data_IF_380140675715
#
_entry.id   IF_380140675715
#
_cell.length_a   1.000
_cell.length_b   1.000
_cell.length_c   1.000
_cell.angle_alpha   90.00
_cell.angle_beta   90.00
_cell.angle_gamma   90.00
#
_symmetry.space_group_name_H-M   'P 1'
#
loop_
_entity.id
_entity.type
_entity.pdbx_description
1 polymer ?
#
# COMPACT_ATOMS: atom_id res chain seq x y z
N UNK A 1 -0.72 -25.58 -0.91
CA UNK A 1 0.07 -26.05 -2.17
C UNK A 1 1.15 -24.93 -1.90
N UNK A 2 2.03 -25.41 -2.58
CA UNK A 2 2.96 -23.90 -2.82
C UNK A 2 2.84 -23.14 -4.15
N UNK A 3 2.72 -21.56 -3.89
CA UNK A 3 2.52 -20.91 -4.32
C UNK A 3 3.29 -21.15 -5.82
N UNK A 4 2.46 -20.81 -7.24
CA UNK A 4 3.22 -20.99 -7.90
C UNK A 4 4.30 -19.81 -8.75
N UNK A 5 5.04 -20.01 -9.36
CA UNK A 5 6.53 -19.26 -9.44
C UNK A 5 6.39 -18.77 -10.93
N UNK A 6 6.59 -16.96 -10.91
CA UNK A 6 6.20 -16.70 -12.51
C UNK A 6 7.58 -15.95 -12.23
N UNK A 7 8.54 -16.60 -13.61
CA UNK A 7 9.80 -15.83 -14.23
C UNK A 7 9.30 -15.11 -15.53
N UNK A 8 9.97 -13.59 -15.06
CA UNK A 8 10.19 -12.73 -16.05
C UNK A 8 11.90 -12.93 -16.78
N UNK A 9 11.48 -12.52 -17.79
CA UNK A 9 12.66 -13.21 -19.30
C UNK A 9 13.20 -11.84 -18.83
N UNK A 10 13.82 -10.85 -18.10
CA UNK A 10 14.26 -10.05 -17.64
C UNK A 10 14.40 -9.53 -16.46
N UNK A 11 15.04 -8.87 -15.92
CA UNK A 11 15.17 -8.00 -14.62
C UNK A 11 13.82 -6.89 -15.22
N UNK A 12 12.75 -6.78 -14.22
CA UNK A 12 11.61 -5.77 -14.05
C UNK A 12 12.18 -4.36 -13.38
N UNK A 13 11.82 -3.26 -14.08
CA UNK A 13 12.81 -1.98 -12.60
C UNK A 13 11.61 -0.97 -13.34
N UNK A 14 11.17 -0.75 -11.89
CA UNK A 14 9.83 0.17 -11.56
C UNK A 14 10.57 1.04 -10.77
N UNK A 15 10.32 2.48 -10.61
CA UNK A 15 10.88 3.29 -10.47
C UNK A 15 9.29 3.97 -8.88
N UNK A 16 9.51 3.46 -7.38
CA UNK A 16 8.49 3.77 -7.02
C UNK A 16 8.31 5.91 -7.30
N UNK A 17 6.98 5.93 -7.27
CA UNK A 17 6.54 7.50 -7.37
C UNK A 17 5.80 7.74 -5.97
N UNK A 18 5.29 9.15 -5.79
CA UNK A 18 4.29 9.48 -4.22
C UNK A 18 2.90 8.68 -4.73
N UNK A 19 2.39 7.94 -3.36
CA UNK A 19 1.11 7.96 -3.97
C UNK A 19 0.33 8.69 -3.94
N UNK A 20 -0.32 9.10 -4.90
CA UNK A 20 -1.36 9.98 -5.53
C UNK A 20 -2.60 8.99 -5.23
N UNK A 21 -4.04 9.58 -5.15
CA UNK A 21 -5.53 9.14 -5.45
C UNK A 21 -5.72 8.66 -6.67
N UNK A 22 -5.43 9.49 -7.85
CA UNK A 22 -5.59 9.35 -9.09
C UNK A 22 -4.69 8.16 -9.53
N UNK A 23 -3.60 8.47 -9.62
CA UNK A 23 -2.25 6.88 -9.59
C UNK A 23 -2.62 5.73 -9.55
N UNK A 24 -3.10 5.73 -7.87
CA UNK A 24 -3.57 4.59 -7.36
C UNK A 24 -5.03 4.02 -7.66
N UNK A 25 -5.85 4.22 -8.52
CA UNK A 25 -7.02 4.80 -8.54
C UNK A 25 -7.29 3.16 -8.99
N UNK A 26 -6.69 2.66 -10.25
CA UNK A 26 -7.37 1.42 -11.11
C UNK A 26 -7.03 0.36 -10.19
N UNK A 27 -6.32 0.56 -8.47
CA UNK A 27 -5.78 -0.56 -7.89
C UNK A 27 -6.85 -0.86 -6.56
N UNK A 28 -6.97 0.65 -6.48
CA UNK A 28 -7.78 0.56 -5.29
C UNK A 28 -8.19 1.89 -4.74
N UNK A 29 -8.10 2.30 -3.75
CA UNK A 29 -8.41 3.87 -2.85
C UNK A 29 -7.25 3.96 -2.27
N UNK A 30 -6.82 5.46 -2.26
CA UNK A 30 -6.31 6.25 -1.00
C UNK A 30 -6.55 6.59 -0.03
N UNK A 31 -6.45 5.89 1.40
CA UNK A 31 -7.51 6.72 2.63
C UNK A 31 -6.62 7.82 3.16
N UNK A 32 -7.30 8.94 2.77
CA UNK A 32 -6.28 10.31 3.19
C UNK A 32 -7.80 11.56 3.22
N UNK A 33 -7.12 12.49 3.90
CA UNK A 33 -8.42 13.60 4.35
C UNK A 33 -8.56 14.15 2.73
N UNK A 34 -9.72 13.95 2.57
CA UNK A 34 -10.47 14.54 0.83
C UNK A 34 -9.96 15.64 1.04
N UNK A 35 -10.01 16.37 -0.66
CA UNK A 35 -10.01 17.59 -0.48
C UNK A 35 -11.64 18.24 -0.94
N UNK A 36 -12.87 17.12 -1.08
CA UNK A 36 -13.99 17.37 -1.17
C UNK A 36 -14.94 18.22 -0.10
N UNK A 37 -16.46 18.32 -0.03
CA UNK A 37 -17.15 18.52 0.78
C UNK A 37 -17.15 17.43 1.84
N UNK A 38 -17.30 18.31 3.39
CA UNK A 38 -17.48 17.50 4.60
C UNK A 38 -18.57 17.73 5.27
N UNK A 39 -19.44 17.19 6.19
CA UNK A 39 -20.44 17.39 7.33
C UNK A 39 -19.53 18.25 8.29
N UNK A 40 -19.64 19.71 8.93
CA UNK A 40 -19.61 20.04 9.67
C UNK A 40 -20.25 18.98 11.09
N UNK A 41 -19.83 18.53 12.55
CA UNK A 41 -20.20 17.50 13.18
C UNK A 41 -19.69 18.08 14.55
N UNK A 42 -20.31 17.60 15.48
CA UNK A 42 -19.60 17.56 17.11
C UNK A 42 -19.76 19.30 17.34
N UNK A 43 -20.60 19.98 17.03
CA UNK A 43 -21.26 21.23 17.77
C UNK A 43 -20.08 21.98 17.06
N UNK A 44 -19.48 21.99 15.71
CA UNK A 44 -18.84 22.65 14.73
C UNK A 44 -17.07 22.25 14.87
N UNK A 45 -16.89 21.52 15.77
CA UNK A 45 -15.17 21.15 16.35
C UNK A 45 -14.68 20.50 15.13
N UNK A 46 -15.76 19.56 14.53
CA UNK A 46 -15.04 18.43 13.32
C UNK A 46 -15.94 18.61 12.25
N UNK A 47 -14.55 18.29 11.38
CA UNK A 47 -15.24 17.51 9.96
C UNK A 47 -15.38 16.10 9.70
N UNK A 48 -16.51 15.49 8.87
CA UNK A 48 -16.98 14.03 8.64
C UNK A 48 -17.11 13.96 7.43
N UNK A 49 -15.90 13.35 6.62
CA UNK A 49 -16.01 12.50 5.88
C UNK A 49 -16.61 11.21 5.61
N UNK A 50 -17.90 11.40 4.88
CA UNK A 50 -18.48 9.78 4.63
C UNK A 50 -17.80 8.56 3.37
N UNK A 51 -17.49 7.62 3.33
CA UNK A 51 -17.50 6.71 2.44
C UNK A 51 -16.23 7.01 1.95
N UNK A 52 -15.27 7.27 3.26
CA UNK A 52 -13.76 7.41 1.82
C UNK A 52 -13.19 6.37 1.51
N UNK A 53 -13.33 5.42 1.84
CA UNK A 53 -12.73 3.69 0.75
C UNK A 53 -14.01 2.79 1.50
N UNK A 54 -14.13 1.87 0.36
CA UNK A 54 -14.93 0.81 0.34
C UNK A 54 -14.23 -0.34 0.93
N UNK A 55 -15.47 -0.82 1.66
CA UNK A 55 -14.83 -2.55 2.77
C UNK A 55 -15.88 -3.20 2.19
N UNK A 56 -15.66 -4.09 1.15
CA UNK A 56 -16.42 -5.00 0.50
C UNK A 56 -15.64 -6.42 0.31
N UNK A 57 -16.85 -7.43 0.33
CA UNK A 57 -17.20 -8.73 0.33
C UNK A 57 -17.75 -8.88 -1.22
N UNK A 58 -16.99 -10.10 -1.83
CA UNK A 58 -18.21 -10.69 -3.34
C UNK A 58 -17.19 -12.19 -3.17
N UNK A 59 -17.19 -13.00 -1.85
CA UNK A 59 -17.17 -14.45 -1.83
C UNK A 59 -18.77 -15.03 -2.69
N UNK A 60 -18.57 -15.93 -3.16
CA UNK A 60 -19.54 -17.03 -4.19
C UNK A 60 -20.57 -16.57 -2.90
N UNK A 61 -21.92 -17.10 -3.01
CA UNK A 61 -23.38 -17.26 -2.05
C UNK A 61 -23.03 -18.63 -1.58
N UNK A 62 -22.38 -19.86 -2.53
CA UNK A 62 -21.70 -21.12 -2.00
C UNK A 62 -20.73 -21.03 -0.98
N UNK A 63 -19.22 -20.50 -1.28
CA UNK A 63 -18.64 -20.33 -0.15
C UNK A 63 -19.27 -19.91 1.18
N UNK A 64 -18.70 -20.91 2.15
CA UNK A 64 -19.03 -20.19 3.75
C UNK A 64 -18.54 -18.89 3.74
N UNK A 65 -19.22 -18.23 4.25
CA UNK A 65 -19.93 -17.00 5.03
C UNK A 65 -18.57 -16.29 4.86
N UNK A 66 -17.83 -15.27 4.74
CA UNK A 66 -17.16 -13.93 5.26
C UNK A 66 -17.27 -13.23 6.32
N UNK A 67 -16.64 -13.29 7.39
CA UNK A 67 -16.41 -12.15 8.52
C UNK A 67 -15.37 -10.95 8.12
N UNK A 68 -16.07 -10.06 8.57
CA UNK A 68 -15.41 -8.75 8.87
C UNK A 68 -14.24 -8.80 9.68
N UNK A 69 -13.46 -8.85 9.63
CA UNK A 69 -11.78 -8.97 10.73
C UNK A 69 -11.14 -7.53 10.31
N UNK A 70 -10.48 -7.46 11.39
CA UNK A 70 -10.09 -6.13 12.02
C UNK A 70 -8.82 -6.58 12.74
N UNK A 71 -7.75 -6.34 12.04
CA UNK A 71 -6.34 -6.98 12.26
C UNK A 71 -5.17 -6.04 12.87
N UNK A 72 -4.36 -6.48 13.74
CA UNK A 72 -3.04 -5.53 13.97
C UNK A 72 -2.11 -6.17 13.08
N UNK A 73 -1.08 -5.64 12.16
CA UNK A 73 -0.02 -5.60 11.46
C UNK A 73 1.21 -5.11 12.14
N UNK A 74 2.39 -5.82 13.00
CA UNK A 74 3.36 -4.79 13.24
C UNK A 74 4.17 -5.33 12.20
N UNK A 75 4.78 -4.63 11.41
CA UNK A 75 5.44 -4.61 9.76
C UNK A 75 6.74 -3.87 9.97
N UNK A 76 7.42 -4.85 10.16
CA UNK A 76 9.39 -4.68 10.23
C UNK A 76 10.16 -3.49 8.88
N UNK A 77 11.06 -3.03 8.94
CA UNK A 77 11.58 -2.51 8.15
C UNK A 77 11.96 -3.20 6.84
N UNK A 78 12.00 -3.57 5.83
CA UNK A 78 12.57 -4.12 5.01
C UNK A 78 13.71 -3.82 4.38
N UNK A 79 15.23 -4.85 4.04
CA UNK A 79 16.65 -4.17 3.78
C UNK A 79 16.24 -3.91 1.98
N UNK A 80 16.88 -2.66 1.79
CA UNK A 80 17.01 -2.15 0.63
C UNK A 80 18.75 -2.84 0.30
N UNK A 81 18.90 -3.55 -0.95
CA UNK A 81 20.12 -2.94 -1.88
C UNK A 81 20.47 -1.55 -2.17
N UNK A 82 21.04 -1.35 -2.01
CA UNK A 82 22.33 0.18 -2.58
C UNK A 82 21.81 0.46 -3.83
N UNK A 83 21.35 1.56 -3.92
CA UNK A 83 21.67 2.34 -5.90
C UNK A 83 23.26 2.50 -5.79
N UNK A 84 23.46 2.55 -6.87
CA UNK A 84 24.97 3.03 -6.93
C UNK A 84 25.40 4.33 -7.11
N UNK A 85 26.34 4.65 -5.88
CA UNK A 85 26.71 6.23 -4.78
C UNK A 85 25.34 6.77 -4.41
N UNK A 86 24.91 5.92 -4.03
CA UNK A 86 23.73 6.86 -2.56
C UNK A 86 24.84 6.68 -1.60
N UNK A 87 23.98 7.63 -0.55
CA UNK A 87 25.27 8.04 0.78
C UNK A 87 25.04 6.99 1.78
N UNK A 88 25.61 6.44 1.90
CA UNK A 88 25.97 4.99 3.03
C UNK A 88 24.27 5.13 4.19
N UNK A 89 23.72 6.63 4.54
CA UNK A 89 23.21 6.79 5.42
C UNK A 89 21.98 6.70 5.50
N UNK A 90 21.11 6.64 4.24
CA UNK A 90 20.02 6.49 4.14
C UNK A 90 19.18 4.91 3.51
N UNK A 91 18.85 4.68 5.07
CA UNK A 91 18.06 3.24 4.99
C UNK A 91 16.84 3.24 4.31
N UNK A 92 16.51 4.33 3.62
CA UNK A 92 14.74 4.66 3.05
C UNK A 92 14.98 4.52 1.73
N UNK A 93 16.07 4.28 1.24
CA UNK A 93 16.29 4.43 -0.62
C UNK A 93 17.00 3.49 -0.82
N UNK A 94 17.18 3.00 -1.94
CA UNK A 94 17.54 1.85 -2.59
C UNK A 94 16.66 0.98 -3.68
N UNK A 95 17.00 -0.22 -3.70
CA UNK A 95 16.23 -1.36 -4.28
C UNK A 95 15.46 -2.49 -3.41
N UNK A 96 14.41 -2.32 -4.14
CA UNK A 96 13.41 -3.23 -3.23
C UNK A 96 13.43 -4.63 -4.05
N UNK A 97 13.66 -5.98 -3.73
CA UNK A 97 13.62 -6.94 -4.45
C UNK A 97 12.16 -7.56 -4.25
N UNK A 98 10.92 -7.83 -5.25
CA UNK A 98 10.06 -7.61 -4.93
C UNK A 98 9.72 -9.50 -5.24
N UNK A 99 9.55 -10.27 -4.05
CA UNK A 99 9.63 -11.45 -4.35
C UNK A 99 8.45 -12.59 -4.15
N UNK A 100 7.00 -11.65 -3.54
CA UNK A 100 5.62 -12.17 -3.57
C UNK A 100 5.02 -11.13 -4.12
N UNK A 101 4.14 -11.49 -4.78
CA UNK A 101 2.85 -10.89 -5.42
C UNK A 101 1.77 -11.71 -4.80
N UNK A 102 0.75 -10.99 -3.74
CA UNK A 102 -0.38 -11.65 -3.36
C UNK A 102 -2.09 -11.17 -3.62
N UNK A 103 -2.82 -11.50 -3.41
CA UNK A 103 -4.25 -10.67 -3.98
C UNK A 103 -5.45 -11.64 -3.07
N UNK A 104 -6.63 -10.83 -2.96
CA UNK A 104 -7.88 -11.34 -1.96
C UNK A 104 -9.03 -11.53 -3.23
N UNK A 105 -8.90 -12.37 -3.77
CA UNK A 105 -9.60 -12.25 -4.67
C UNK A 105 -11.55 -11.86 -4.31
N UNK A 106 -11.91 -11.41 -3.43
CA UNK A 106 -12.97 -11.74 -3.35
C UNK A 106 -13.22 -10.67 -2.02
N UNK A 107 -12.22 -9.86 -1.68
CA UNK A 107 -12.32 -8.80 -0.68
C UNK A 107 -11.61 -7.21 -1.05
N UNK A 108 -12.17 -6.46 -0.71
CA UNK A 108 -11.04 -5.24 -0.38
C UNK A 108 -10.27 -5.64 0.95
N UNK A 109 -8.58 -5.09 0.92
CA UNK A 109 -8.08 -5.13 1.86
C UNK A 109 -7.17 -4.00 2.26
N UNK A 110 -7.63 -3.30 3.50
CA UNK A 110 -7.15 -2.19 3.65
C UNK A 110 -5.97 -1.96 4.87
N UNK A 111 -5.11 -1.26 4.41
CA UNK A 111 -4.10 -1.20 5.75
C UNK A 111 -3.90 0.79 6.36
N UNK A 112 -4.04 0.73 7.20
CA UNK A 112 -4.17 2.43 7.75
C UNK A 112 -3.30 2.65 8.55
N UNK A 113 -2.04 3.53 8.43
CA UNK A 113 -1.11 3.36 9.99
C UNK A 113 -1.82 3.71 11.20
N UNK A 114 -1.64 3.69 12.20
CA UNK A 114 -1.66 3.85 13.38
C UNK A 114 -1.13 5.48 13.61
N UNK A 115 -0.20 5.80 12.71
CA UNK A 115 1.04 6.81 12.62
C UNK A 115 2.41 6.41 12.57
N UNK A 116 2.95 7.06 12.17
CA UNK A 116 4.52 6.77 11.54
C UNK A 116 5.22 7.31 12.99
N UNK A 117 6.53 6.49 13.21
CA UNK A 117 7.09 6.59 14.56
C UNK A 117 7.69 7.99 13.55
N UNK A 118 7.57 8.83 14.98
CA UNK A 118 8.31 10.32 15.18
C UNK A 118 9.81 10.27 14.81
N UNK A 119 10.69 11.14 13.49
CA UNK A 119 11.95 10.88 13.58
C UNK A 119 12.71 11.12 14.68
N UNK A 120 13.67 11.00 15.35
CA UNK A 120 14.37 10.99 16.41
C UNK A 120 16.11 11.19 15.92
N UNK A 121 16.96 11.83 17.14
CA UNK A 121 17.82 12.03 16.83
C UNK A 121 19.12 10.88 16.29
N UNK A 122 18.70 9.62 16.58
CA UNK A 122 19.17 8.54 16.19
C UNK A 122 18.53 8.08 15.18
N UNK A 123 17.28 8.48 14.50
CA UNK A 123 16.59 7.77 13.70
C UNK A 123 16.05 9.59 12.86
N UNK A 124 16.68 10.29 12.37
CA UNK A 124 16.07 11.44 11.77
C UNK A 124 15.06 11.54 10.33
N UNK A 125 15.26 9.85 9.85
CA UNK A 125 14.65 9.65 8.70
C UNK A 125 12.94 9.47 9.07
N UNK A 126 12.06 10.32 8.75
CA UNK A 126 10.52 9.59 8.45
C UNK A 126 10.35 8.02 8.38
N UNK A 127 9.64 7.10 9.18
CA UNK A 127 9.08 5.92 8.57
C UNK A 127 8.29 6.13 7.27
N UNK A 128 8.14 5.46 6.22
CA UNK A 128 7.40 5.59 4.98
C UNK A 128 7.20 3.86 4.97
N UNK A 129 5.97 3.70 3.90
CA UNK A 129 5.88 2.07 2.70
C UNK A 129 6.24 2.35 1.80
N UNK A 130 6.30 1.18 1.07
CA UNK A 130 5.61 0.59 -0.42
C UNK A 130 4.58 -0.01 -0.53
N UNK A 131 3.39 0.57 -1.55
CA UNK A 131 2.88 0.49 -2.03
C UNK A 131 3.05 -0.45 -3.34
N UNK A 132 2.92 -1.68 -3.36
CA UNK A 132 3.54 -2.43 -4.99
C UNK A 132 2.15 -2.87 -5.73
N UNK A 133 1.75 -2.51 -6.42
CA UNK A 133 0.42 -3.46 -7.68
C UNK A 133 0.60 -3.83 -8.83
N UNK A 134 0.14 -4.93 -9.02
CA UNK A 134 -0.08 -5.23 -10.45
C UNK A 134 -1.56 -5.28 -11.09
N UNK A 135 -1.46 -4.90 -12.25
CA UNK A 135 -3.24 -5.18 -12.86
C UNK A 135 -2.96 -6.96 -13.31
N UNK A 136 -4.10 -7.12 -13.27
CA UNK A 136 -4.32 -9.29 -13.81
C UNK A 136 -4.04 -9.29 -15.01
N UNK A 137 -2.84 -10.25 -15.67
CA UNK A 137 -2.91 -10.67 -16.83
C UNK A 137 -4.43 -11.32 -17.04
N UNK A 138 -4.40 -11.08 -18.02
CA UNK A 138 -6.32 -11.73 -18.60
C UNK A 138 -7.56 -11.75 -18.31
N UNK A 139 -8.29 -12.47 -18.59
CA UNK A 139 -9.35 -12.48 -17.55
C UNK A 139 -9.67 -12.47 -15.84
N UNK A 140 -10.13 -12.03 -15.78
CA UNK A 140 -10.70 -12.08 -14.56
C UNK A 140 -9.93 -13.55 -13.71
N UNK A 141 -9.16 -13.44 -12.79
CA UNK A 141 -8.61 -15.06 -12.00
C UNK A 141 -6.75 -14.68 -12.84
N UNK A 142 -6.92 -14.22 -13.69
CA UNK A 142 -5.17 -14.45 -13.75
C UNK A 142 -3.94 -13.92 -12.98
N UNK A 143 -2.91 -14.27 -13.48
CA UNK A 143 -1.55 -14.17 -12.76
C UNK A 143 -0.96 -12.33 -12.90
N UNK A 144 -0.48 -11.95 -12.22
CA UNK A 144 0.26 -10.54 -12.30
C UNK A 144 0.75 -10.09 -13.51
N UNK A 145 0.50 -9.22 -13.88
CA UNK A 145 1.07 -8.09 -15.07
C UNK A 145 2.29 -7.47 -14.55
N UNK A 146 3.21 -7.89 -14.11
CA UNK A 146 4.53 -7.68 -13.79
C UNK A 146 4.98 -6.50 -14.77
N UNK A 147 4.57 -6.38 -15.99
CA UNK A 147 5.30 -5.30 -16.92
C UNK A 147 4.30 -4.22 -16.26
N UNK A 148 3.09 -4.10 -16.20
CA UNK A 148 2.17 -3.21 -15.81
C UNK A 148 2.10 -2.91 -14.09
N UNK A 149 3.40 -3.58 -13.59
CA UNK A 149 3.31 -3.14 -11.71
C UNK A 149 3.46 -1.76 -11.83
N UNK A 150 3.37 -1.30 -10.73
CA UNK A 150 3.26 0.13 -9.81
C UNK A 150 3.68 0.24 -9.01
N UNK A 151 4.55 1.15 -8.24
CA UNK A 151 5.43 0.99 -7.06
C UNK A 151 4.97 2.85 -6.37
N UNK A 152 4.41 2.64 -5.14
CA UNK A 152 3.92 4.25 -4.87
C UNK A 152 5.17 4.09 -3.24
N UNK A 153 5.71 5.68 -3.22
CA UNK A 153 5.58 5.90 -1.81
C UNK A 153 4.73 6.37 -0.91
N UNK A 154 4.26 5.95 0.53
CA UNK A 154 2.81 6.09 1.32
C UNK A 154 3.52 7.01 2.33
N UNK A 155 2.96 8.07 2.61
CA UNK A 155 3.40 8.76 3.71
C UNK A 155 2.56 8.55 5.50
N UNK A 156 2.25 9.56 6.34
CA UNK A 156 1.83 8.49 7.50
C UNK A 156 0.30 9.23 7.24
N UNK A 157 0.00 10.02 6.58
CA UNK A 157 -1.18 10.77 6.90
C UNK A 157 -2.02 9.96 5.85
N UNK A 158 -1.85 9.11 4.68
CA UNK A 158 -2.29 8.17 4.01
C UNK A 158 -2.13 6.67 4.38
N UNK A 159 -3.44 5.65 4.03
CA UNK A 159 -3.69 4.73 3.74
C UNK A 159 -3.87 4.17 2.89
N UNK A 160 -4.04 3.02 2.27
CA UNK A 160 -4.87 2.40 1.15
C UNK A 160 -5.49 1.22 1.15
N UNK A 161 -6.59 0.72 0.27
CA UNK A 161 -7.47 -0.03 0.48
C UNK A 161 -7.15 -0.87 -0.91
N UNK A 162 -6.48 -2.00 -0.91
CA UNK A 162 -6.59 -2.63 -2.57
C UNK A 162 -8.09 -3.16 -3.06
N UNK A 163 -8.19 -3.04 -3.86
CA UNK A 163 -9.48 -3.68 -4.49
C UNK A 163 -9.57 -4.95 -4.54
N UNK A 164 -10.65 -5.82 -4.62
CA UNK A 164 -10.87 -7.00 -4.61
C UNK A 164 -10.15 -7.75 -5.82
N UNK A 165 -9.18 -8.84 -5.93
CA UNK A 165 -8.41 -9.56 -6.64
C UNK A 165 -7.31 -8.55 -7.36
N UNK A 166 -6.91 -7.44 -6.72
CA UNK A 166 -5.92 -6.24 -7.15
C UNK A 166 -4.71 -7.47 -6.22
N UNK A 167 -3.77 -7.38 -7.40
CA UNK A 167 -2.11 -8.31 -7.24
C UNK A 167 -1.99 -6.96 -6.23
N UNK A 168 -0.92 -7.02 -4.96
CA UNK A 168 -0.03 -6.44 -4.68
C UNK A 168 1.12 -7.11 -3.92
N UNK A 169 2.55 -6.62 -3.59
CA UNK A 169 3.38 -7.07 -2.50
C UNK A 169 2.70 -6.67 -0.87
N UNK A 170 3.27 -8.00 -0.19
CA UNK A 170 3.10 -8.20 1.19
C UNK A 170 3.59 -6.45 1.52
N UNK A 171 3.31 -6.05 2.52
CA UNK A 171 3.53 -4.69 3.25
C UNK A 171 4.78 -4.78 3.36
N UNK A 172 5.08 -3.71 2.57
CA UNK A 172 6.84 -3.11 2.67
C UNK A 172 7.13 -1.93 3.75
N UNK A 173 7.70 -1.65 5.03
CA UNK A 173 8.34 -0.97 5.69
C UNK A 173 9.52 -0.08 5.37
N UNK A 174 9.43 1.09 5.06
CA UNK A 174 10.80 1.81 4.83
C UNK A 174 11.01 2.57 6.34
N UNK A 175 13.07 2.71 6.32
CA UNK A 175 13.46 3.21 7.62
C UNK A 175 13.45 2.57 8.41
N UNK A 176 13.90 2.84 9.64
CA UNK A 176 14.32 1.89 11.27
C UNK A 176 13.76 1.33 12.04
N UNK A 177 12.47 1.99 11.72
CA UNK A 177 11.38 1.44 12.91
C UNK A 177 10.26 0.80 12.37
N UNK A 178 9.58 0.04 13.01
CA UNK A 178 8.43 -0.77 12.66
C UNK A 178 7.23 0.51 12.69
N UNK A 179 6.36 0.05 11.39
CA UNK A 179 4.95 0.57 11.78
C UNK A 179 4.04 -0.40 11.73
N UNK A 180 2.76 -0.26 12.87
CA UNK A 180 1.70 -0.73 12.86
C UNK A 180 0.59 -0.02 12.07
N UNK A 181 0.01 -1.20 11.56
CA UNK A 181 -1.12 -1.22 10.66
C UNK A 181 -2.39 -1.94 11.35
N UNK A 182 -3.98 -0.90 11.81
CA UNK A 182 -4.69 -1.47 11.48
C UNK A 182 -5.14 -1.90 9.74
N UNK A 183 -5.85 -3.40 10.01
CA UNK A 183 -6.00 -4.39 8.92
C UNK A 183 -7.08 -4.55 8.56
N UNK A 184 -8.12 -4.09 7.23
CA UNK A 184 -9.90 -4.35 7.51
C UNK A 184 -9.89 -5.42 6.13
N UNK A 185 -10.07 -6.77 6.41
CA UNK A 185 -10.36 -7.67 5.49
C UNK A 185 -11.72 -9.16 5.67
N UNK A 186 -12.05 -8.90 4.93
CA UNK A 186 -13.53 -10.19 5.15
C UNK A 186 -12.69 -11.43 4.62
N UNK A 187 -12.27 -12.32 5.73
CA UNK A 187 -12.30 -13.63 5.40
C UNK A 187 -13.41 -14.70 5.98
N UNK A 188 -13.27 -16.31 4.82
CA UNK A 188 -14.00 -16.91 5.10
C UNK A 188 -13.19 -18.34 5.67
N UNK A 189 -12.12 -18.09 6.19
CA UNK A 189 -11.30 -19.19 6.43
C UNK A 189 -10.53 -20.21 5.52
N UNK A 190 -11.10 -20.17 4.36
CA UNK A 190 -10.48 -21.06 3.05
C UNK A 190 -9.22 -20.21 2.37
N UNK A 191 -8.24 -21.24 2.59
CA UNK A 191 -6.97 -20.25 2.30
C UNK A 191 -7.03 -19.46 0.95
N UNK A 192 -7.09 -20.50 0.06
CA UNK A 192 -7.48 -20.34 -1.72
C UNK A 192 -8.29 -19.07 -2.23
N UNK A 193 -9.26 -19.08 -0.88
CA UNK A 193 -10.42 -18.03 -1.26
C UNK A 193 -9.72 -16.64 -0.29
N UNK A 194 -9.37 -16.69 0.66
CA UNK A 194 -8.68 -15.54 1.32
C UNK A 194 -8.10 -14.89 0.60
N UNK A 195 -6.57 -15.85 0.21
CA UNK A 195 -5.63 -15.37 -0.36
C UNK A 195 -5.15 -16.06 -1.47
N UNK A 196 -4.18 -15.45 -2.09
CA UNK A 196 -3.49 -15.98 -3.68
C UNK A 196 -2.23 -15.73 -3.13
N UNK A 197 -1.29 -16.29 -3.80
CA UNK A 197 -0.17 -15.67 -3.90
C UNK A 197 0.75 -16.28 -4.82
N UNK A 198 1.77 -15.52 -5.63
CA UNK A 198 2.59 -15.91 -6.87
C UNK A 198 4.11 -15.71 -6.28
N UNK A 199 4.92 -16.85 -6.50
CA UNK A 199 6.56 -16.52 -6.55
C UNK A 199 6.95 -15.53 -7.41
N UNK A 200 7.95 -14.11 -7.20
CA UNK A 200 8.54 -13.96 -8.35
C UNK A 200 10.12 -14.15 -8.53
N UNK A 201 10.13 -15.22 -9.34
CA UNK A 201 11.62 -15.58 -9.70
C UNK A 201 12.47 -15.14 -10.82
N UNK A 202 13.44 -16.12 -10.98
CA UNK A 202 14.12 -15.39 -11.97
C UNK A 202 14.99 -14.46 -11.72
N UNK A 203 15.49 -13.47 -12.86
CA UNK A 203 15.25 -12.06 -12.87
C UNK A 203 14.83 -11.09 -12.18
N UNK A 204 13.62 -11.84 -11.69
CA UNK A 204 12.65 -10.76 -10.88
C UNK A 204 12.28 -9.39 -11.32
N UNK A 205 11.92 -8.64 -10.23
CA UNK A 205 11.35 -7.37 -10.13
C UNK A 205 12.03 -6.55 -9.46
N UNK A 206 12.59 -5.07 -9.63
CA UNK A 206 13.38 -4.42 -9.01
C UNK A 206 12.46 -3.23 -8.89
N UNK A 207 12.45 -2.72 -7.71
CA UNK A 207 11.67 -1.36 -7.09
C UNK A 207 12.12 -0.62 -6.80
N UNK A 208 12.77 0.30 -7.59
CA UNK A 208 13.95 1.32 -6.75
C UNK A 208 13.10 2.72 -6.12
N UNK A 209 13.38 3.34 -4.77
CA UNK A 209 13.40 4.05 -3.95
C UNK A 209 14.28 4.90 -3.97
N UNK A 210 14.11 6.09 -4.44
CA UNK A 210 15.01 7.01 -4.33
C UNK A 210 14.80 8.21 -3.65
N UNK A 211 15.76 8.88 -3.16
CA UNK A 211 15.84 10.64 -2.42
C UNK A 211 14.90 11.25 -2.64
N UNK A 212 14.13 11.98 -1.64
CA UNK A 212 13.05 13.48 -2.08
C UNK A 212 11.79 12.99 -2.47
N UNK A 213 11.37 11.72 -3.01
CA UNK A 213 10.16 11.30 -3.61
C UNK A 213 9.64 11.71 -2.45
N UNK A 214 8.42 12.79 -2.37
CA UNK A 214 7.19 13.13 -1.22
C UNK A 214 8.07 14.24 -0.45
N UNK A 215 8.98 15.05 -0.92
CA UNK A 215 8.79 16.42 0.23
C UNK A 215 8.33 17.68 -0.58
N UNK A 216 7.15 16.99 -1.10
CA UNK A 216 6.48 18.33 -1.56
C UNK A 216 5.27 18.43 0.03
N UNK A 217 5.58 20.02 0.24
CA UNK A 217 4.91 20.84 1.79
C UNK A 217 3.66 19.65 1.86
N UNK A 218 3.34 18.70 1.98
CA UNK A 218 2.37 18.04 3.47
C UNK A 218 2.48 18.42 4.81
N UNK A 219 2.18 19.81 4.79
CA UNK A 219 1.80 21.09 5.66
C UNK A 219 1.08 20.11 6.81
N UNK A 220 2.20 20.62 8.19
CA UNK A 220 1.62 21.10 8.95
C UNK A 220 0.22 21.98 8.94
N UNK A 221 -0.70 21.27 9.37
CA UNK A 221 -2.10 22.28 9.29
C UNK A 221 -1.66 23.20 9.84
N UNK A 222 -1.94 24.22 8.33
CA UNK A 222 -1.59 25.51 8.59
C UNK A 222 -1.72 26.61 7.51
N UNK A 223 -3.56 26.30 7.16
CA UNK A 223 -4.04 27.27 5.83
C UNK A 223 -5.22 27.12 6.35
N UNK A 224 -5.43 28.52 7.00
CA UNK A 224 -6.47 29.14 7.15
C UNK A 224 -7.33 29.28 5.56
N UNK A 225 -8.37 28.59 4.98
CA UNK A 225 -8.85 28.98 3.78
C UNK A 225 -10.46 29.99 4.53
N UNK A 226 -10.06 31.11 4.16
CA UNK A 226 -10.79 32.45 4.15
C UNK A 226 -12.13 31.99 3.17
N UNK A 227 -12.91 31.46 3.10
CA UNK A 227 -14.25 31.53 2.55
C UNK A 227 -14.49 32.93 2.15
N UNK A 228 -14.52 33.65 0.73
CA UNK A 228 -15.33 34.51 0.48
C UNK A 228 -16.80 34.19 0.09
N UNK A 229 -17.42 35.10 1.10
CA UNK A 229 -18.89 35.62 0.79
C UNK A 229 -18.82 35.76 -0.84
#
# INVERSE_FOLDING_TARGET
MSPPTIYPPRTITVCAAPLTPSDFGPFGTVIQVPGTASATVNQGTAQKHTCITPFTDTYPITAPRAAANVNLFLCKPRSLLPLDAVAADDVSSGIFKVKILERHPYTTQSFIPLGLPAPTRESPSPSKFLVIVAPTLSKPGGPPDLQGLRAFVAHGNQGVTYGAGTWHAPMVVLGEREVVFVVLVHENGVESDDCQEVIVGGKGVDVEVRQGMGSGEYGLWGGEAKAKL
#
